data_IF_249480138035
#
_entry.id   IF_249480138035
#
_cell.length_a   1.000
_cell.length_b   1.000
_cell.length_c   1.000
_cell.angle_alpha   90.00
_cell.angle_beta   90.00
_cell.angle_gamma   90.00
#
_symmetry.space_group_name_H-M   'P 1'
#
loop_
_entity.id
_entity.type
_entity.pdbx_description
1 polymer ?
#
# COMPACT_ATOMS: atom_id res chain seq x y z
N UNK A 1 12.08 -1.30 -10.34
CA UNK A 1 10.72 -1.36 -10.17
C UNK A 1 10.63 -1.53 -8.45
N UNK A 2 11.71 -2.33 -7.70
CA UNK A 2 12.07 -2.68 -6.66
C UNK A 2 11.97 -2.41 -5.80
N UNK A 3 11.85 -0.86 -5.38
CA UNK A 3 11.03 -0.40 -4.44
C UNK A 3 10.05 0.16 -4.15
N UNK A 4 8.89 0.10 -5.25
CA UNK A 4 7.63 -0.19 -5.25
C UNK A 4 6.93 -1.60 -4.88
N UNK A 5 8.14 -2.71 -4.82
CA UNK A 5 7.56 -4.10 -4.85
C UNK A 5 7.77 -4.24 -3.30
N UNK A 6 9.28 -3.74 -2.67
CA UNK A 6 9.60 -3.81 -1.40
C UNK A 6 8.53 -2.54 -0.43
N UNK A 7 8.02 -1.78 -1.05
CA UNK A 7 7.18 -0.95 -0.27
C UNK A 7 5.68 -1.79 0.21
N UNK A 8 5.74 -2.80 -1.61
CA UNK A 8 4.28 -3.28 -1.34
C UNK A 8 4.39 -4.50 -0.30
N UNK A 9 5.57 -5.30 0.40
CA UNK A 9 5.60 -6.32 0.73
C UNK A 9 5.82 -5.85 2.48
N UNK A 10 6.92 -4.62 2.76
CA UNK A 10 6.56 -3.76 3.96
C UNK A 10 4.97 -4.22 4.91
N UNK A 11 4.16 -3.12 3.56
CA UNK A 11 2.98 -2.97 3.71
C UNK A 11 1.88 -4.43 4.02
N UNK A 12 2.20 -5.11 3.55
CA UNK A 12 1.64 -6.63 3.73
C UNK A 12 1.89 -7.39 4.67
N UNK A 13 3.19 -7.66 5.09
CA UNK A 13 3.83 -8.08 6.72
C UNK A 13 3.02 -6.87 7.84
N UNK A 14 2.88 -5.45 7.64
CA UNK A 14 2.31 -4.86 8.35
C UNK A 14 0.60 -5.03 8.76
N UNK A 15 -0.11 -4.77 8.08
CA UNK A 15 -1.06 -4.93 7.81
C UNK A 15 -2.49 -5.69 6.95
N UNK A 16 -1.32 -7.00 6.63
CA UNK A 16 -2.23 -8.37 6.21
C UNK A 16 -3.40 -7.88 5.21
N UNK A 17 -3.53 -7.41 3.70
CA UNK A 17 -4.49 -7.35 3.38
C UNK A 17 -4.85 -8.43 2.50
N UNK A 18 -6.00 -8.16 2.57
CA UNK A 18 -6.58 -9.54 1.15
C UNK A 18 -6.05 -9.30 -0.50
N UNK A 19 -5.04 -7.77 -0.53
CA UNK A 19 -4.48 -7.01 -1.99
C UNK A 19 -3.89 -6.23 -1.75
N UNK A 20 -3.07 -6.04 -2.84
CA UNK A 20 -2.76 -4.79 -2.71
C UNK A 20 -3.06 -3.64 -4.29
N UNK A 21 -3.52 -3.00 -4.42
CA UNK A 21 -3.37 -1.79 -5.40
C UNK A 21 -2.50 -1.25 -5.59
N UNK A 22 -1.58 -1.30 -6.48
CA UNK A 22 -0.05 -0.38 -7.06
C UNK A 22 -0.81 0.58 -8.13
N UNK A 23 -1.08 2.06 -8.36
CA UNK A 23 -1.20 2.73 -9.05
C UNK A 23 -0.40 3.68 -9.55
N UNK A 24 0.25 4.13 -10.70
CA UNK A 24 1.14 5.55 -11.05
C UNK A 24 0.07 6.25 -11.76
N UNK A 25 -0.63 7.50 -11.25
CA UNK A 25 -1.36 8.51 -11.99
C UNK A 25 -0.34 10.01 -11.95
N UNK A 26 -0.72 10.47 -12.30
CA UNK A 26 -0.38 11.98 -12.93
C UNK A 26 -1.45 13.15 -12.88
N UNK A 27 -2.90 12.81 -12.91
CA UNK A 27 -4.08 13.69 -13.52
C UNK A 27 -4.42 15.04 -12.90
N UNK A 28 -3.50 14.88 -11.95
CA UNK A 28 -3.41 16.76 -11.52
C UNK A 28 -2.03 16.97 -10.48
N UNK A 29 -1.00 16.03 -9.89
CA UNK A 29 -0.24 16.07 -9.46
C UNK A 29 1.04 15.83 -10.71
N UNK A 30 1.69 16.82 -11.30
CA UNK A 30 2.66 15.91 -12.36
C UNK A 30 4.08 15.32 -12.38
N UNK A 31 4.38 15.75 -10.76
CA UNK A 31 5.25 14.63 -10.37
C UNK A 31 5.47 13.00 -10.38
N UNK A 32 5.96 12.18 -10.90
CA UNK A 32 5.80 10.75 -11.12
C UNK A 32 5.56 10.27 -9.53
N UNK A 33 4.50 9.67 -9.16
CA UNK A 33 4.52 9.18 -7.64
C UNK A 33 3.53 7.59 -7.96
N UNK A 34 3.87 6.75 -7.35
CA UNK A 34 3.32 5.14 -6.76
C UNK A 34 2.29 6.07 -5.96
N UNK A 35 1.18 5.00 -5.95
CA UNK A 35 0.09 4.61 -5.05
C UNK A 35 0.43 3.13 -4.53
N UNK A 36 0.46 2.63 -3.38
CA UNK A 36 0.41 1.51 -2.90
C UNK A 36 -0.45 1.16 -1.72
N UNK A 37 -1.67 0.75 -1.94
CA UNK A 37 -3.00 0.75 -1.11
C UNK A 37 -3.17 -1.05 -0.70
N UNK A 38 -2.80 -0.47 0.39
CA UNK A 38 -3.48 -2.49 0.83
C UNK A 38 -5.39 -2.12 0.57
N UNK A 39 -5.57 -3.34 0.74
CA UNK A 39 -7.37 -3.60 0.43
C UNK A 39 -8.01 -4.80 1.19
N UNK A 40 -9.02 -4.55 1.32
CA UNK A 40 -9.66 -5.91 2.04
C UNK A 40 -10.94 -5.96 0.88
N UNK A 41 -11.50 -7.23 1.38
CA UNK A 41 -12.92 -7.50 0.62
C UNK A 41 -14.09 -6.65 0.98
N UNK A 42 -13.97 -6.30 2.14
CA UNK A 42 -14.81 -5.60 3.17
C UNK A 42 -14.62 -4.21 3.14
N UNK A 43 -13.43 -3.67 2.38
CA UNK A 43 -13.35 -2.27 2.69
C UNK A 43 -14.70 -1.38 2.01
N UNK A 44 -14.52 -0.17 2.43
CA UNK A 44 -16.31 0.91 1.74
C UNK A 44 -15.91 0.54 0.22
N UNK A 45 -14.93 0.77 -0.50
CA UNK A 45 -14.64 1.10 -2.41
C UNK A 45 -14.78 -0.56 -2.78
N UNK A 46 -14.04 -1.54 -2.38
CA UNK A 46 -14.26 -2.75 -2.60
C UNK A 46 -15.42 -3.00 -3.80
N UNK A 47 -15.48 -3.57 -4.61
CA UNK A 47 -14.09 -3.87 -5.42
C UNK A 47 -13.88 -2.95 -6.61
N UNK A 48 -14.40 -1.59 -6.18
CA UNK A 48 -13.98 -0.33 -7.01
C UNK A 48 -12.70 0.47 -6.28
N UNK A 49 -12.43 0.70 -7.16
CA UNK A 49 -10.59 1.49 -6.85
C UNK A 49 -10.93 3.03 -5.67
N UNK A 50 -9.87 2.40 -4.86
CA UNK A 50 -9.82 3.68 -3.60
C UNK A 50 -10.48 4.88 -4.24
N UNK A 51 -10.97 5.80 -5.78
CA UNK A 51 -11.09 6.69 -6.06
C UNK A 51 -12.36 6.95 -6.45
N UNK A 52 -12.78 5.55 -6.71
CA UNK A 52 -14.17 5.36 -7.17
C UNK A 52 -15.41 5.64 -6.19
N UNK A 53 -16.76 5.51 -6.58
CA UNK A 53 -17.24 5.69 -5.44
C UNK A 53 -17.10 4.69 -4.49
N UNK A 54 -18.13 4.81 -3.31
CA UNK A 54 -17.96 4.52 -1.92
C UNK A 54 -19.54 3.02 -2.24
N UNK A 55 -19.06 1.96 -2.13
CA UNK A 55 -19.47 0.65 -1.78
C UNK A 55 -20.67 0.62 -0.67
N UNK A 56 -19.90 0.94 0.23
CA UNK A 56 -20.84 0.73 1.74
C UNK A 56 -20.00 1.43 2.65
N UNK A 57 -19.94 1.42 3.85
CA UNK A 57 -19.30 2.43 5.14
C UNK A 57 -17.98 1.74 5.32
N UNK A 58 -17.46 0.73 5.04
CA UNK A 58 -16.45 -0.40 5.04
C UNK A 58 -16.24 -0.95 6.33
N UNK A 59 -15.36 -1.81 7.30
CA UNK A 59 -14.94 -2.16 8.16
C UNK A 59 -13.77 -1.18 8.47
N UNK A 60 -13.84 -0.44 9.82
CA UNK A 60 -12.89 0.10 10.45
C UNK A 60 -11.95 -1.00 11.05
N UNK A 61 -10.46 -0.10 10.66
CA UNK A 61 -9.14 -1.11 10.86
C UNK A 61 -8.25 -0.06 11.49
N UNK A 62 -7.43 -0.22 12.46
CA UNK A 62 -6.37 0.18 13.59
C UNK A 62 -5.80 0.22 12.39
N UNK A 63 -5.06 1.94 12.18
CA UNK A 63 -3.87 2.03 11.43
C UNK A 63 -2.76 1.46 12.24
N UNK A 64 -1.55 1.03 11.48
CA UNK A 64 -0.31 0.37 11.92
C UNK A 64 0.21 1.46 12.79
N UNK A 65 0.95 0.93 13.60
CA UNK A 65 2.63 2.19 14.84
C UNK A 65 3.26 2.91 13.31
N UNK A 66 3.54 4.06 13.36
CA UNK A 66 4.65 4.18 12.40
C UNK A 66 5.76 3.52 12.47
N UNK A 67 5.95 3.48 14.06
CA UNK A 67 7.12 2.51 14.26
C UNK A 67 7.15 1.01 13.78
N UNK A 68 6.10 0.53 13.72
CA UNK A 68 6.30 -0.94 13.03
C UNK A 68 6.30 -1.03 11.18
N UNK A 69 5.46 0.21 10.75
CA UNK A 69 6.15 0.28 9.51
C UNK A 69 7.07 0.49 8.94
N UNK A 70 7.88 1.86 9.46
CA UNK A 70 9.33 2.48 9.77
C UNK A 70 10.04 0.47 9.57
N UNK A 71 9.93 -0.06 10.46
CA UNK A 71 10.86 -1.08 10.85
C UNK A 71 10.71 -2.34 9.73
N UNK A 72 9.11 -2.02 9.22
CA UNK A 72 9.22 -3.25 7.85
C UNK A 72 9.82 -2.70 6.72
N UNK A 73 9.46 -1.18 6.33
CA UNK A 73 10.41 -0.38 5.49
C UNK A 73 11.70 -1.00 5.60
N UNK A 74 12.41 -0.74 6.35
CA UNK A 74 13.74 -0.45 6.43
C UNK A 74 14.61 -1.76 6.56
N UNK A 75 13.69 -3.03 6.61
CA UNK A 75 13.93 -4.77 6.44
C UNK A 75 13.32 -4.95 5.14
N UNK A 76 12.74 -4.52 4.50
CA UNK A 76 12.01 -4.74 2.60
C UNK A 76 13.35 -3.96 1.92
N UNK A 77 13.82 -2.90 2.30
CA UNK A 77 14.78 -1.94 1.51
C UNK A 77 15.96 -2.37 1.72
N UNK A 78 16.53 -2.42 2.58
CA UNK A 78 17.67 -2.65 3.00
C UNK A 78 18.41 -4.02 2.52
N UNK A 79 17.36 -5.13 2.27
CA UNK A 79 17.40 -5.93 1.40
C UNK A 79 18.15 -5.91 -0.25
N UNK A 80 17.32 -4.52 -0.83
CA UNK A 80 17.78 -4.68 -2.01
C UNK A 80 19.21 -3.64 -2.12
N UNK A 81 19.56 -3.07 -1.53
CA UNK A 81 20.97 -3.18 -1.19
C UNK A 81 22.15 -3.35 -1.33
N UNK A 82 21.86 -5.19 -1.10
CA UNK A 82 22.44 -6.15 -0.77
C UNK A 82 22.45 -6.99 -1.87
N UNK A 83 22.12 -6.59 -3.16
CA UNK A 83 22.16 -6.86 -4.26
C UNK A 83 23.05 -6.74 -5.44
N UNK A 84 24.17 -7.14 -5.37
CA UNK A 84 25.24 -7.08 -6.36
C UNK A 84 24.79 -6.32 -8.20
#
# INVERSE_FOLDING_TARGET
MDVVLATERAIRRVVQPDKINLASFGNLVPHLHWHVIPRWRDDSHFPESIWGKAQRAGAVRAAPSNAALLHALEAELSTMNEMP
#
